data_IF_711482252255
#
_entry.id   IF_711482252255
#
_cell.length_a   1.000
_cell.length_b   1.000
_cell.length_c   1.000
_cell.angle_alpha   90.00
_cell.angle_beta   90.00
_cell.angle_gamma   90.00
#
_symmetry.space_group_name_H-M   'P 1'
#
loop_
_entity.id
_entity.type
_entity.pdbx_description
1 polymer ?
#
# COMPACT_ATOMS: atom_id res chain seq x y z
N UNK A 1 28.92 -11.22 -11.14
CA UNK A 1 28.62 -10.64 -9.82
C UNK A 1 27.07 -10.69 -9.94
N UNK A 2 26.45 -11.37 -8.46
CA UNK A 2 25.08 -11.14 -8.00
C UNK A 2 24.98 -9.79 -7.84
N UNK A 3 23.76 -9.26 -8.21
CA UNK A 3 23.51 -8.07 -7.48
C UNK A 3 22.67 -7.93 -6.34
N UNK A 4 23.24 -7.00 -5.36
CA UNK A 4 22.86 -6.42 -4.17
C UNK A 4 21.32 -6.56 -4.23
N UNK A 5 20.52 -7.65 -2.93
CA UNK A 5 19.00 -7.02 -3.17
C UNK A 5 18.36 -5.98 -2.16
N UNK A 6 17.77 -5.55 -2.54
CA UNK A 6 16.83 -4.65 -1.39
C UNK A 6 15.64 -5.00 -1.26
N UNK A 7 15.18 -5.33 0.05
CA UNK A 7 14.00 -5.74 0.41
C UNK A 7 12.90 -4.55 0.81
N UNK A 8 12.49 -3.95 -0.19
CA UNK A 8 11.01 -3.36 0.46
C UNK A 8 9.99 -3.99 0.98
N UNK A 9 9.75 -3.83 2.48
CA UNK A 9 8.98 -4.69 3.33
C UNK A 9 7.46 -3.23 3.23
N UNK A 10 6.44 -3.78 2.88
CA UNK A 10 5.03 -2.65 2.47
C UNK A 10 3.85 -3.36 3.14
N UNK A 11 2.64 -2.33 3.10
CA UNK A 11 1.68 -3.34 3.36
C UNK A 11 0.91 -2.58 2.69
N UNK A 12 -0.39 -3.05 2.03
CA UNK A 12 -1.14 -2.61 1.30
C UNK A 12 -1.98 -1.04 1.99
N UNK A 13 -2.61 -1.83 2.91
CA UNK A 13 -3.26 -0.67 3.99
C UNK A 13 -2.22 0.40 4.67
N UNK A 14 -0.77 0.39 4.45
CA UNK A 14 -0.17 1.23 5.52
C UNK A 14 -0.06 2.83 4.45
N UNK A 15 -0.81 3.61 5.04
CA UNK A 15 -0.49 4.87 4.89
C UNK A 15 0.48 5.51 4.39
N UNK A 16 1.65 5.30 5.30
CA UNK A 16 3.01 5.64 5.11
C UNK A 16 4.12 5.28 3.81
N UNK A 17 3.75 3.38 3.43
CA UNK A 17 4.06 3.30 2.66
C UNK A 17 3.35 3.58 1.37
N UNK A 18 2.21 4.08 1.35
CA UNK A 18 1.70 4.99 -0.07
C UNK A 18 2.30 6.44 0.06
N UNK A 19 2.69 6.48 0.81
CA UNK A 19 3.62 7.93 0.75
C UNK A 19 4.79 7.77 0.68
N UNK A 20 5.26 6.95 0.85
CA UNK A 20 6.70 6.84 0.39
C UNK A 20 6.86 5.98 -0.87
N UNK A 21 5.56 5.69 -1.75
CA UNK A 21 6.36 4.96 -2.63
C UNK A 21 6.54 5.88 -4.25
N UNK A 22 6.52 7.04 -4.02
CA UNK A 22 7.54 7.39 -4.87
C UNK A 22 8.98 7.55 -4.48
N UNK A 23 9.51 7.40 -3.15
CA UNK A 23 10.74 7.39 -3.07
C UNK A 23 11.27 6.38 -3.55
N UNK A 24 10.48 5.17 -3.29
CA UNK A 24 11.13 3.92 -3.92
C UNK A 24 11.16 3.55 -5.43
N UNK A 25 10.54 4.17 -6.07
CA UNK A 25 9.55 3.85 -7.35
C UNK A 25 11.49 4.50 -8.02
N UNK A 26 11.41 5.93 -7.46
CA UNK A 26 12.93 7.30 -7.80
C UNK A 26 13.89 6.23 -7.41
N UNK A 27 14.00 4.59 -6.46
CA UNK A 27 15.34 4.54 -5.76
C UNK A 27 15.63 3.10 -7.18
N UNK A 28 14.36 2.49 -6.81
CA UNK A 28 14.03 1.30 -8.26
C UNK A 28 15.04 2.18 -9.81
N UNK A 29 14.47 3.00 -9.94
CA UNK A 29 15.02 3.98 -11.52
C UNK A 29 16.30 4.43 -11.17
N UNK A 30 17.09 4.83 -10.45
CA UNK A 30 18.10 5.39 -10.08
C UNK A 30 18.87 4.29 -10.12
N UNK A 31 19.00 3.02 -9.41
CA UNK A 31 19.72 1.89 -9.28
C UNK A 31 19.29 0.93 -10.36
N UNK A 32 19.27 0.93 -11.03
CA UNK A 32 18.43 0.08 -12.19
C UNK A 32 19.87 -0.35 -12.79
N UNK A 33 19.61 -2.21 -12.42
CA UNK A 33 20.74 -2.70 -13.48
C UNK A 33 22.15 -2.84 -12.28
N UNK A 34 21.57 -2.03 -11.56
CA UNK A 34 23.25 -2.29 -10.20
C UNK A 34 22.49 -2.40 -8.87
N UNK A 35 21.00 -2.52 -8.46
CA UNK A 35 20.47 -3.19 -7.42
C UNK A 35 19.34 -4.15 -7.64
N UNK A 36 18.84 -5.24 -6.94
CA UNK A 36 17.67 -6.06 -7.11
C UNK A 36 17.01 -5.41 -6.45
N UNK A 37 15.33 -5.30 -6.82
CA UNK A 37 14.27 -4.59 -5.77
C UNK A 37 13.12 -5.62 -5.36
N UNK A 38 13.30 -6.35 -4.27
CA UNK A 38 12.18 -7.72 -3.89
C UNK A 38 11.58 -6.48 -2.82
N UNK A 39 9.90 -7.10 -3.26
CA UNK A 39 9.18 -6.26 -2.50
C UNK A 39 8.04 -7.36 -1.72
N UNK A 40 8.34 -7.01 -0.56
CA UNK A 40 7.01 -8.16 0.54
C UNK A 40 6.05 -7.56 1.20
N UNK A 41 5.03 -8.00 1.14
CA UNK A 41 3.71 -8.25 2.25
C UNK A 41 4.32 -8.14 3.55
N UNK A 42 4.09 -7.14 4.45
CA UNK A 42 4.87 -7.10 5.92
C UNK A 42 3.57 -7.05 6.74
N UNK A 43 2.04 -7.48 6.12
CA UNK A 43 0.97 -8.02 7.25
C UNK A 43 0.91 -7.75 8.44
N UNK A 44 0.25 -5.70 8.02
CA UNK A 44 0.48 -4.76 8.97
C UNK A 44 -1.21 -4.93 10.11
N UNK A 45 -2.16 -5.61 9.24
CA UNK A 45 -3.76 -5.68 9.75
C UNK A 45 -3.74 -7.18 9.64
N UNK A 46 -3.76 -8.07 10.55
CA UNK A 46 -3.52 -9.98 10.20
C UNK A 46 -4.10 -10.48 11.57
N UNK A 47 -4.66 -11.38 11.53
CA UNK A 47 -5.07 -12.37 12.82
C UNK A 47 -5.91 -11.44 13.74
N UNK A 48 -5.89 -11.51 14.96
CA UNK A 48 -6.64 -10.55 15.82
C UNK A 48 -6.20 -8.70 15.48
N UNK A 49 -5.85 -8.19 15.15
CA UNK A 49 -6.10 -6.98 14.31
C UNK A 49 -6.74 -6.84 13.36
N UNK A 50 -7.08 -7.61 12.95
CA UNK A 50 -8.59 -7.61 11.98
C UNK A 50 -9.95 -6.60 12.58
N UNK A 51 -10.55 -6.01 11.85
CA UNK A 51 -11.39 -5.10 12.17
C UNK A 51 -12.14 -3.96 11.28
N UNK A 52 -12.64 -3.43 11.69
CA UNK A 52 -13.60 -2.77 10.94
C UNK A 52 -12.67 -1.31 11.04
N UNK A 53 -13.08 -1.17 9.79
CA UNK A 53 -12.09 0.30 9.82
C UNK A 53 -12.52 1.90 10.49
N UNK A 54 -13.63 1.85 11.00
CA UNK A 54 -14.36 2.88 11.85
C UNK A 54 -13.71 2.68 12.99
N UNK A 55 -12.70 2.00 13.57
CA UNK A 55 -12.02 1.79 14.81
C UNK A 55 -10.47 3.04 14.90
N UNK A 56 -10.47 3.23 13.57
CA UNK A 56 -8.85 3.78 13.03
C UNK A 56 -9.51 5.26 12.84
N UNK A 57 -10.69 5.31 12.22
CA UNK A 57 -11.07 6.22 11.26
C UNK A 57 -10.76 7.38 11.43
N UNK A 58 -10.99 8.07 12.93
CA UNK A 58 -10.80 9.57 13.43
C UNK A 58 -9.21 9.75 13.49
N UNK A 59 -8.08 8.66 13.74
CA UNK A 59 -6.97 8.55 14.04
C UNK A 59 -6.24 8.87 12.43
N UNK A 60 -6.99 8.46 10.92
CA UNK A 60 -6.46 8.44 10.05
C UNK A 60 -7.24 9.68 9.59
N UNK A 61 -8.11 10.05 9.84
CA UNK A 61 -8.47 12.08 9.58
C UNK A 61 -7.61 13.06 10.52
N UNK A 62 -6.75 13.08 11.40
CA UNK A 62 -5.77 13.14 12.38
C UNK A 62 -4.92 13.29 11.29
N UNK A 63 -4.31 11.98 10.88
CA UNK A 63 -3.55 11.96 10.50
C UNK A 63 -2.45 12.12 9.13
N UNK A 64 -3.83 12.09 8.37
CA UNK A 64 -4.00 11.96 6.96
C UNK A 64 -3.23 13.51 6.39
N UNK A 65 -3.90 14.58 6.64
CA UNK A 65 -2.91 15.90 5.69
C UNK A 65 -1.70 16.03 6.15
N UNK A 66 -1.32 15.44 7.73
CA UNK A 66 0.16 15.47 8.28
C UNK A 66 1.24 14.82 6.96
N UNK A 67 0.11 13.44 6.57
CA UNK A 67 1.19 12.47 6.01
C UNK A 67 1.20 13.36 4.25
N UNK A 68 -0.24 13.81 3.53
CA UNK A 68 -0.17 14.69 2.73
C UNK A 68 0.90 15.87 2.46
N UNK A 69 1.18 16.61 3.56
CA UNK A 69 1.87 17.67 3.54
C UNK A 69 3.44 17.22 3.59
N UNK A 70 3.24 16.01 4.18
CA UNK A 70 5.09 15.50 4.54
C UNK A 70 5.42 15.13 3.06
N UNK A 71 4.98 14.07 2.34
CA UNK A 71 5.05 13.18 1.12
C UNK A 71 4.55 13.70 -0.10
N UNK A 72 3.39 14.56 -0.05
CA UNK A 72 3.02 15.31 -1.36
C UNK A 72 1.66 14.36 -1.89
N UNK A 73 1.35 13.11 -1.71
CA UNK A 73 0.62 12.51 -1.96
C UNK A 73 -0.71 12.64 -1.63
N UNK A 74 -1.46 12.08 -2.48
CA UNK A 74 -3.17 12.85 -2.58
C UNK A 74 -3.93 11.42 -2.11
N UNK A 75 -5.16 11.55 -0.76
CA UNK A 75 -5.90 10.90 -0.86
C UNK A 75 -7.08 11.21 -2.23
N UNK A 76 -7.95 10.04 -2.52
CA UNK A 76 -8.96 10.37 -2.91
C UNK A 76 -10.48 10.50 -2.26
N UNK A 77 -11.66 11.14 -2.91
CA UNK A 77 -12.87 12.01 -2.27
C UNK A 77 -13.68 10.16 -1.89
N UNK A 78 -13.25 9.30 -2.45
CA UNK A 78 -14.11 8.29 -2.65
C UNK A 78 -13.18 7.58 -1.48
N UNK A 79 -11.76 7.58 -1.06
CA UNK A 79 -11.35 6.75 0.09
C UNK A 79 -11.54 7.27 1.59
N UNK A 80 -12.27 8.84 1.40
CA UNK A 80 -12.92 8.77 2.73
C UNK A 80 -14.32 8.77 3.00
N UNK A 81 -15.38 8.72 1.67
CA UNK A 81 -16.35 8.31 1.29
C UNK A 81 -17.10 7.13 1.71
N UNK A 82 -16.28 5.79 0.69
CA UNK A 82 -17.00 4.69 0.42
C UNK A 82 -15.97 3.83 1.60
N UNK A 83 -14.62 4.24 2.11
CA UNK A 83 -13.74 3.29 2.70
C UNK A 83 -13.88 4.00 4.68
N UNK A 84 -13.87 5.00 4.75
CA UNK A 84 -13.57 5.89 6.26
C UNK A 84 -15.03 6.28 7.10
N UNK A 85 -15.93 7.10 5.64
CA UNK A 85 -17.13 7.68 6.54
C UNK A 85 -18.10 6.37 6.57
N UNK A 86 -18.01 5.24 5.95
CA UNK A 86 -18.96 4.10 5.78
C UNK A 86 -18.65 3.56 6.95
N UNK A 87 -17.33 3.55 6.85
CA UNK A 87 -16.79 2.67 8.86
C UNK A 87 -17.17 1.07 8.37
N UNK A 88 -17.26 0.47 7.43
CA UNK A 88 -17.81 -0.72 7.54
C UNK A 88 -16.63 -1.89 6.60
N UNK A 89 -15.66 -1.02 5.65
CA UNK A 89 -14.58 -2.01 5.53
C UNK A 89 -13.62 -2.38 6.69
N UNK A 90 -13.87 -3.79 6.46
CA UNK A 90 -13.14 -4.29 7.29
C UNK A 90 -11.36 -4.49 6.95
N UNK A 91 -10.69 -3.97 7.87
CA UNK A 91 -9.12 -3.90 7.76
C UNK A 91 -8.24 -5.19 7.74
N UNK A 92 -8.08 -5.88 6.40
CA UNK A 92 -7.65 -7.05 6.39
C UNK A 92 -6.24 -6.92 5.51
N UNK A 93 -4.87 -6.76 6.26
CA UNK A 93 -3.54 -6.54 4.95
C UNK A 93 -3.42 -8.30 4.09
N UNK A 94 -4.17 -8.92 4.34
CA UNK A 94 -3.97 -10.61 3.89
C UNK A 94 -4.86 -11.08 2.40
N UNK A 95 -6.01 -10.38 2.11
CA UNK A 95 -6.51 -10.03 0.67
C UNK A 95 -5.69 -9.49 -0.28
N UNK A 96 -5.36 -8.38 -0.14
CA UNK A 96 -4.40 -7.59 -1.21
C UNK A 96 -2.97 -7.96 -1.04
N UNK A 97 -2.84 -8.99 -0.08
CA UNK A 97 -1.58 -9.62 0.03
C UNK A 97 -1.40 -10.39 -0.87
N UNK A 98 -1.94 -11.58 -1.19
CA UNK A 98 -2.62 -12.98 -1.90
C UNK A 98 -2.76 -12.29 -3.39
N UNK A 99 -3.70 -11.08 -3.97
CA UNK A 99 -3.55 -10.48 -5.32
C UNK A 99 -2.24 -9.56 -5.69
N UNK A 100 -1.32 -9.34 -4.65
CA UNK A 100 -0.34 -8.72 -4.93
C UNK A 100 0.63 -9.92 -5.31
N UNK A 101 0.74 -11.02 -4.41
CA UNK A 101 1.73 -12.05 -4.52
C UNK A 101 1.12 -12.73 -6.01
N UNK A 102 0.43 -12.90 -6.60
CA UNK A 102 -0.33 -13.40 -7.92
C UNK A 102 -0.03 -12.57 -8.74
N UNK A 103 0.01 -11.21 -8.65
CA UNK A 103 0.31 -9.91 -9.48
C UNK A 103 1.83 -9.89 -10.05
N UNK A 104 3.06 -10.24 -8.97
CA UNK A 104 4.09 -10.58 -9.51
C UNK A 104 4.64 -11.66 -9.83
N UNK A 105 3.76 -12.72 -10.03
CA UNK A 105 4.03 -14.03 -10.70
C UNK A 105 4.09 -13.82 -12.09
N UNK A 106 3.09 -12.53 -12.74
CA UNK A 106 2.84 -12.07 -13.67
C UNK A 106 3.84 -11.08 -14.32
N UNK A 107 3.85 -10.31 -13.55
CA UNK A 107 4.94 -8.73 -13.51
C UNK A 107 6.04 -9.02 -12.91
N UNK A 108 7.13 -9.76 -12.59
CA UNK A 108 8.23 -10.25 -11.70
C UNK A 108 9.23 -8.93 -11.57
N UNK A 109 8.90 -8.51 -13.00
CA UNK A 109 9.91 -7.22 -13.34
C UNK A 109 9.51 -5.52 -12.71
N UNK A 110 8.32 -5.61 -12.02
CA UNK A 110 7.89 -4.07 -11.74
C UNK A 110 7.25 -4.70 -10.40
N UNK A 111 7.91 -5.11 -9.23
CA UNK A 111 7.09 -5.42 -8.00
C UNK A 111 6.88 -4.01 -7.44
N UNK A 112 7.92 -3.08 -7.36
CA UNK A 112 7.28 -1.83 -6.74
C UNK A 112 6.07 -0.97 -7.63
N UNK A 113 6.21 -1.25 -8.65
CA UNK A 113 5.00 -0.70 -9.68
C UNK A 113 3.58 -0.94 -8.95
N UNK A 114 3.94 -2.85 -8.88
CA UNK A 114 2.50 -3.02 -8.72
C UNK A 114 1.76 -3.23 -7.35
N UNK A 115 3.09 -2.68 -6.07
CA UNK A 115 2.22 -2.58 -5.13
C UNK A 115 2.74 -0.61 -4.41
N UNK A 116 2.70 -0.17 -5.51
CA UNK A 116 2.18 1.45 -5.11
C UNK A 116 0.50 1.27 -5.83
N UNK A 117 0.53 0.72 -7.07
CA UNK A 117 -0.81 0.54 -7.88
C UNK A 117 -1.85 -0.10 -6.89
N UNK A 118 -1.49 -1.13 -5.90
CA UNK A 118 -2.58 -1.85 -5.23
C UNK A 118 -3.21 -0.79 -4.58
N UNK A 119 -2.43 0.06 -3.70
CA UNK A 119 -2.09 1.34 -2.75
C UNK A 119 -3.31 2.28 -3.25
N UNK A 120 -2.81 2.48 -4.83
CA UNK A 120 -3.91 3.82 -5.38
C UNK A 120 -5.45 2.86 -5.29
N UNK A 121 -5.62 2.10 -5.76
CA UNK A 121 -7.11 1.24 -5.48
C UNK A 121 -7.73 1.59 -4.51
N UNK A 122 -7.11 1.56 -3.52
CA UNK A 122 -7.80 1.89 -2.18
C UNK A 122 -7.57 3.84 -1.61
N UNK A 123 -6.79 4.08 -1.93
CA UNK A 123 -6.25 5.84 -1.16
C UNK A 123 -6.29 6.81 -2.13
N UNK A 124 -6.87 6.51 -3.43
CA UNK A 124 -7.60 7.04 -4.22
C UNK A 124 -8.91 6.63 -4.67
N UNK A 125 -9.15 5.61 -5.20
CA UNK A 125 -10.19 4.84 -6.14
C UNK A 125 -11.53 4.50 -5.25
N UNK A 126 -10.86 4.09 -3.47
CA UNK A 126 -11.76 3.79 -3.22
C UNK A 126 -11.58 2.51 -2.94
N UNK A 127 -11.49 1.71 -3.27
CA UNK A 127 -11.94 0.10 -3.37
C UNK A 127 -11.76 -0.67 -1.80
N UNK A 128 -12.52 -1.64 -2.04
CA UNK A 128 -12.70 -2.66 -1.21
C UNK A 128 -11.79 -3.78 -1.46
N UNK A 129 -10.93 -4.55 -0.76
CA UNK A 129 -10.17 -5.37 -1.09
C UNK A 129 -10.19 -7.26 -0.53
N UNK A 130 -11.70 -6.92 0.15
CA UNK A 130 -12.12 -7.86 0.62
C UNK A 130 -13.49 -8.44 -0.67
N UNK A 131 -13.78 -7.91 -0.99
CA UNK A 131 -14.46 -7.81 -2.50
C UNK A 131 -13.42 -8.52 -3.31
N UNK A 132 -14.06 -10.21 -3.29
CA UNK A 132 -13.04 -10.69 -4.38
C UNK A 132 -14.17 -11.15 -5.93
#
# INVERSE_FOLDING_TARGET
MEKPTVFYVFDALCGWCYGFGHVIQKFEENYRGQVQTEVLSGGMVTGSRIGPISNMADYIRQTAPRLTEITGVKFGEAYFSEIIDKGTYISNSEPPAIAFSILKEQAADKPVTLAHSLQKLQFVEGHDFNEV
#
